data_IF_941655108723
#
_entry.id   IF_941655108723
#
_cell.length_a   1.000
_cell.length_b   1.000
_cell.length_c   1.000
_cell.angle_alpha   90.00
_cell.angle_beta   90.00
_cell.angle_gamma   90.00
#
_symmetry.space_group_name_H-M   'P 1'
#
loop_
_entity.id
_entity.type
_entity.pdbx_description
1 polymer ?
#
# COMPACT_ATOMS: atom_id res chain seq x y z
N UNK A 1 -3.94 -32.13 19.65
CA UNK A 1 -3.02 -30.67 19.53
C UNK A 1 -3.82 -30.09 18.36
N UNK A 2 -4.95 -28.91 18.70
CA UNK A 2 -5.81 -28.17 17.97
C UNK A 2 -5.35 -26.50 18.51
N UNK A 3 -4.91 -26.17 16.93
CA UNK A 3 -4.70 -24.76 16.81
C UNK A 3 -4.66 -24.51 15.33
N UNK A 4 -5.57 -24.45 15.13
CA UNK A 4 -6.78 -23.95 13.99
C UNK A 4 -5.83 -22.74 13.48
N UNK A 5 -5.42 -22.52 12.60
CA UNK A 5 -4.61 -21.36 11.57
C UNK A 5 -4.56 -21.54 10.00
N UNK A 6 -6.02 -21.59 10.08
CA UNK A 6 -6.51 -21.61 8.31
C UNK A 6 -7.10 -19.67 8.17
N UNK A 7 -7.17 -18.94 8.91
CA UNK A 7 -7.35 -17.61 8.75
C UNK A 7 -6.53 -16.45 8.83
N UNK A 8 -4.95 -16.67 8.95
CA UNK A 8 -4.15 -15.28 9.20
C UNK A 8 -3.23 -15.12 7.71
N UNK A 9 -3.71 -15.35 6.39
CA UNK A 9 -3.27 -15.31 5.69
C UNK A 9 -4.29 -13.93 4.39
N UNK A 10 -4.48 -13.14 5.27
CA UNK A 10 -4.95 -11.99 5.00
C UNK A 10 -4.21 -11.04 5.15
N UNK A 11 -3.42 -11.09 6.06
CA UNK A 11 -2.56 -9.84 5.65
C UNK A 11 -1.36 -10.09 5.16
N UNK A 12 -1.31 -9.02 4.24
CA UNK A 12 -0.29 -8.92 2.93
C UNK A 12 0.97 -8.58 3.40
N UNK A 13 1.89 -9.39 2.94
CA UNK A 13 3.02 -9.08 2.94
C UNK A 13 3.80 -8.05 3.48
N UNK A 14 3.55 -7.21 3.23
CA UNK A 14 3.73 -5.36 3.57
C UNK A 14 3.27 -5.31 5.06
N UNK A 15 1.88 -5.00 5.01
CA UNK A 15 1.18 -5.28 6.64
C UNK A 15 1.91 -5.98 7.61
N UNK A 16 2.54 -7.41 7.14
CA UNK A 16 3.47 -8.50 7.83
C UNK A 16 4.71 -8.32 8.41
N UNK A 17 4.95 -6.88 7.82
CA UNK A 17 6.51 -6.48 8.04
C UNK A 17 6.75 -5.23 8.74
N UNK A 18 6.03 -4.40 7.86
CA UNK A 18 5.31 -3.12 8.37
C UNK A 18 4.37 -2.79 9.42
N UNK A 19 3.45 -3.31 9.52
CA UNK A 19 2.32 -3.01 10.57
C UNK A 19 0.87 -2.40 9.85
N UNK A 20 0.39 -1.52 10.54
CA UNK A 20 -0.73 -0.88 10.08
C UNK A 20 -0.34 0.72 9.33
N UNK A 21 0.98 1.15 9.43
CA UNK A 21 1.56 2.05 9.27
C UNK A 21 2.90 1.59 9.05
N UNK A 22 3.95 2.75 8.09
CA UNK A 22 5.15 2.06 7.84
C UNK A 22 5.67 3.73 7.82
N UNK A 23 7.07 3.29 8.45
CA UNK A 23 7.86 4.84 8.75
C UNK A 23 8.84 4.44 7.19
N UNK A 24 9.07 5.62 6.44
CA UNK A 24 9.97 5.61 5.34
C UNK A 24 10.66 7.00 5.36
N UNK A 25 12.11 6.93 5.32
CA UNK A 25 12.78 7.72 5.01
C UNK A 25 12.37 8.60 3.41
N UNK A 26 12.35 9.49 3.57
CA UNK A 26 11.93 10.85 2.30
C UNK A 26 13.17 10.80 2.00
N UNK A 27 13.06 10.74 0.81
CA UNK A 27 14.24 11.80 0.16
C UNK A 27 14.95 12.90 0.48
N UNK A 28 14.25 13.96 1.09
CA UNK A 28 15.00 14.58 1.73
C UNK A 28 15.88 14.52 3.71
N UNK A 29 15.85 13.20 3.36
CA UNK A 29 16.55 12.49 4.93
C UNK A 29 15.26 12.61 6.07
N UNK A 30 13.90 13.27 5.92
CA UNK A 30 13.02 12.67 6.75
C UNK A 30 12.32 11.60 7.00
N UNK A 31 12.14 11.50 8.44
CA UNK A 31 11.14 9.90 8.67
C UNK A 31 9.88 10.52 8.40
N UNK A 32 9.21 9.84 7.68
CA UNK A 32 7.57 10.26 7.51
C UNK A 32 6.85 9.00 7.59
N UNK A 33 6.11 8.88 8.90
CA UNK A 33 5.12 7.72 9.13
C UNK A 33 4.08 8.11 8.03
N UNK A 34 3.85 6.99 7.28
CA UNK A 34 3.01 6.59 6.31
C UNK A 34 1.63 5.75 6.31
N UNK A 35 0.25 6.05 6.29
CA UNK A 35 -0.32 4.79 7.17
C UNK A 35 -0.53 4.18 5.63
N UNK A 36 -0.72 2.60 5.75
CA UNK A 36 -1.02 1.97 4.60
C UNK A 36 -2.20 1.58 4.69
N UNK A 37 -3.09 2.41 3.68
CA UNK A 37 -4.73 2.50 3.03
C UNK A 37 -4.89 0.90 3.05
N UNK A 38 -4.01 0.48 1.35
CA UNK A 38 -5.00 -0.26 0.82
C UNK A 38 -3.65 -1.26 0.07
N UNK A 39 -3.83 -2.21 0.01
CA UNK A 39 -2.64 -2.91 -1.68
C UNK A 39 -3.50 -3.58 -2.51
N UNK A 40 -3.07 -3.31 -3.86
CA UNK A 40 -3.25 -3.22 -4.95
C UNK A 40 -2.64 -4.27 -5.86
N UNK A 41 -3.00 -4.89 -6.35
CA UNK A 41 -1.91 -5.29 -7.68
C UNK A 41 -2.71 -5.12 -9.25
N UNK A 42 -1.30 -4.39 -9.80
CA UNK A 42 -1.38 -3.48 -11.11
C UNK A 42 -0.97 -4.46 -12.25
N UNK A 43 -1.42 -4.84 -13.40
CA UNK A 43 -0.58 -5.73 -14.37
C UNK A 43 0.65 -6.67 -13.72
N UNK A 44 0.26 -7.16 -12.62
CA UNK A 44 1.16 -8.13 -11.79
C UNK A 44 2.22 -7.58 -11.42
N UNK A 45 1.94 -6.25 -10.62
CA UNK A 45 2.95 -5.36 -9.48
C UNK A 45 2.32 -5.29 -8.78
N UNK A 46 2.89 -5.21 -7.62
CA UNK A 46 1.74 -5.17 -6.17
C UNK A 46 2.27 -3.38 -5.95
N UNK A 47 1.18 -2.84 -5.31
CA UNK A 47 1.34 -1.44 -4.87
C UNK A 47 0.85 -1.24 -3.95
N UNK A 48 1.61 -0.33 -2.94
CA UNK A 48 0.71 0.35 -1.83
C UNK A 48 0.10 1.63 -1.53
N UNK A 49 -1.09 2.11 -1.18
CA UNK A 49 -1.86 3.13 -1.57
C UNK A 49 -1.30 3.62 0.29
N UNK A 50 -0.59 4.69 0.25
CA UNK A 50 0.40 4.87 1.59
C UNK A 50 -0.60 6.50 1.58
N UNK A 51 -1.01 6.78 3.09
CA UNK A 51 -1.16 8.39 3.18
C UNK A 51 -0.65 9.27 4.30
N UNK A 52 0.19 10.05 4.70
CA UNK A 52 0.91 9.94 5.42
C UNK A 52 -0.06 11.51 5.98
N UNK A 53 -0.06 11.80 7.58
CA UNK A 53 -0.68 12.54 8.37
C UNK A 53 -0.81 14.17 7.34
N UNK A 54 -0.21 14.69 7.06
CA UNK A 54 -0.13 16.01 6.27
C UNK A 54 -0.88 15.12 5.20
N UNK A 55 -1.19 14.34 4.40
CA UNK A 55 -2.29 14.41 3.17
C UNK A 55 -3.59 13.89 3.73
N UNK A 56 -3.44 13.15 5.01
CA UNK A 56 -4.88 13.13 5.81
C UNK A 56 -5.72 14.56 5.88
N UNK A 57 -4.72 15.64 5.92
CA UNK A 57 -5.87 16.71 5.65
C UNK A 57 -6.10 17.33 4.53
N UNK A 58 -6.06 16.84 3.68
CA UNK A 58 -6.09 17.34 2.14
C UNK A 58 -6.65 16.09 1.31
N UNK A 59 -6.94 14.75 2.10
CA UNK A 59 -7.62 13.31 1.48
C UNK A 59 -6.82 13.00 0.82
N UNK A 60 -5.47 13.50 0.27
CA UNK A 60 -4.84 12.56 -0.31
C UNK A 60 -3.87 11.50 -0.41
N UNK A 61 -3.21 10.49 -1.23
CA UNK A 61 -2.79 9.37 -1.65
C UNK A 61 -1.74 9.35 -2.25
N UNK A 62 -0.86 8.95 -1.88
CA UNK A 62 0.58 8.63 -2.62
C UNK A 62 0.77 6.93 -3.30
N UNK A 63 0.35 6.67 -4.50
CA UNK A 63 0.66 5.28 -4.58
C UNK A 63 2.30 4.46 -4.46
N UNK A 64 2.58 3.50 -4.16
CA UNK A 64 3.91 3.39 -3.84
C UNK A 64 3.92 1.85 -4.63
N UNK A 65 5.11 1.40 -5.11
CA UNK A 65 5.42 0.01 -5.87
C UNK A 65 5.94 -0.97 -4.65
N UNK A 66 5.55 -1.65 -4.47
CA UNK A 66 6.34 -3.26 -3.54
C UNK A 66 6.94 -3.83 -4.44
N UNK A 67 8.51 -3.64 -4.03
CA UNK A 67 9.60 -4.08 -4.59
C UNK A 67 9.94 -4.97 -3.93
N UNK A 68 10.71 -6.23 -4.07
CA UNK A 68 11.61 -7.11 -3.22
C UNK A 68 12.90 -6.68 -3.80
N UNK A 69 13.73 -6.39 -3.00
CA UNK A 69 15.06 -6.20 -2.63
C UNK A 69 16.04 -7.60 -2.84
N UNK A 70 17.44 -7.97 -3.13
CA UNK A 70 18.12 -9.06 -3.54
C UNK A 70 18.08 -9.63 -1.81
N UNK A 71 17.87 -8.73 -0.63
CA UNK A 71 17.98 -9.32 0.79
C UNK A 71 16.48 -10.50 1.01
N UNK A 72 15.37 -10.04 0.17
CA UNK A 72 14.41 -10.59 0.37
C UNK A 72 13.13 -9.92 0.70
N UNK A 73 13.93 -8.76 1.28
CA UNK A 73 13.26 -7.41 2.09
C UNK A 73 12.46 -6.71 1.35
N UNK A 74 10.73 -6.65 1.24
CA UNK A 74 10.25 -5.60 1.01
C UNK A 74 10.85 -4.03 0.88
N UNK A 75 10.71 -3.42 -0.31
CA UNK A 75 10.88 -2.28 -0.17
C UNK A 75 9.49 -1.32 -0.90
N UNK A 76 9.67 0.12 -0.82
CA UNK A 76 8.34 0.94 -0.75
C UNK A 76 9.23 1.92 -2.49
N UNK A 77 8.44 2.09 -3.14
CA UNK A 77 9.35 2.93 -4.43
C UNK A 77 8.33 3.65 -4.32
N UNK A 78 8.84 4.95 -4.63
CA UNK A 78 7.64 5.92 -5.25
C UNK A 78 7.14 5.80 -6.66
N UNK A 79 5.48 6.17 -7.09
CA UNK A 79 5.25 5.73 -8.53
C UNK A 79 6.09 6.93 -8.93
N UNK A 80 6.77 7.49 -9.72
CA UNK A 80 6.93 8.76 -10.54
C UNK A 80 6.56 8.97 -11.93
N UNK A 81 6.18 7.91 -12.25
CA UNK A 81 5.40 7.34 -13.51
C UNK A 81 3.51 7.64 -13.61
N UNK A 82 3.54 8.88 -14.68
CA UNK A 82 2.25 8.87 -14.53
C UNK A 82 1.08 8.13 -14.53
N UNK A 83 1.31 7.13 -15.72
CA UNK A 83 0.59 5.85 -16.41
C UNK A 83 0.47 4.83 -15.32
N UNK A 84 1.47 4.64 -14.53
CA UNK A 84 1.61 3.87 -13.41
C UNK A 84 0.09 4.74 -11.98
N UNK A 85 0.73 5.42 -11.77
CA UNK A 85 -0.15 6.88 -10.89
C UNK A 85 -1.44 6.84 -11.10
N UNK A 86 -1.97 6.82 -12.80
CA UNK A 86 -3.25 6.75 -12.93
C UNK A 86 -3.76 5.11 -12.80
N UNK A 87 -3.34 4.35 -13.38
CA UNK A 87 -3.49 2.56 -13.14
C UNK A 87 -3.98 2.52 -11.53
N UNK A 88 -2.97 3.02 -10.63
CA UNK A 88 -3.02 2.46 -9.29
C UNK A 88 -4.37 3.32 -8.63
N UNK A 89 -5.09 4.19 -8.89
CA UNK A 89 -5.35 5.33 -8.48
C UNK A 89 -6.89 4.98 -8.80
N UNK A 90 -6.99 4.60 -10.02
CA UNK A 90 -8.20 3.95 -10.87
C UNK A 90 -8.48 2.64 -9.96
N UNK A 91 -8.02 1.48 -10.13
CA UNK A 91 -7.73 0.14 -8.98
C UNK A 91 -7.80 0.69 -7.72
N UNK A 92 -7.24 2.13 -7.07
CA UNK A 92 -7.63 2.26 -5.62
C UNK A 92 -9.16 2.74 -5.58
N UNK A 93 -10.04 3.40 -6.55
CA UNK A 93 -11.33 3.80 -6.85
C UNK A 93 -12.29 3.19 -6.94
N UNK A 94 -11.78 1.79 -7.79
CA UNK A 94 -12.87 0.69 -8.04
C UNK A 94 -12.73 0.07 -6.55
N UNK A 95 -11.76 0.26 -5.69
CA UNK A 95 -11.80 -0.72 -4.74
C UNK A 95 -12.49 -0.22 -3.56
N UNK A 96 -12.34 1.00 -3.86
CA UNK A 96 -12.88 1.72 -2.69
C UNK A 96 -14.65 2.04 -2.93
N UNK A 97 -14.95 2.36 -4.05
CA UNK A 97 -16.26 2.70 -4.73
C UNK A 97 -17.32 1.71 -5.36
N UNK A 98 -16.29 0.81 -5.62
CA UNK A 98 -17.07 -0.75 -6.54
C UNK A 98 -17.73 -1.59 -5.51
N UNK A 99 -17.46 -1.54 -4.81
CA UNK A 99 -18.19 -2.45 -2.90
C UNK A 99 -19.56 -1.56 -3.10
N UNK A 100 -20.09 -0.19 -3.67
CA UNK A 100 -21.46 0.53 -3.53
C UNK A 100 -22.12 -0.11 -4.83
N UNK A 101 -22.60 -1.61 -4.35
CA UNK A 101 -23.96 -2.15 -4.91
C UNK A 101 -24.78 -2.83 -4.06
N UNK A 102 -25.36 -2.27 -2.95
CA UNK A 102 -26.42 -2.48 -1.89
C UNK A 102 -27.56 -2.41 -1.82
N UNK A 103 -28.46 -2.90 -2.17
CA UNK A 103 -29.63 -1.90 -2.65
C UNK A 103 -30.19 -2.21 -1.14
#
# INVERSE_FOLDING_TARGET
>A
MADNNQDRNKLSALQQRYGDSVELLAEDGSSVEYRILAELSVDGRRYAVLQAEAMKQEDEIEPFRIVEDSDGELQLESVTDEDEWENVAEAYDDLQFGSEDQP
#
